data_IF_731595860819
#
_entry.id   IF_731595860819
#
_cell.length_a   1.000
_cell.length_b   1.000
_cell.length_c   1.000
_cell.angle_alpha   90.00
_cell.angle_beta   90.00
_cell.angle_gamma   90.00
#
_symmetry.space_group_name_H-M   'P 1'
#
loop_
_entity.id
_entity.type
_entity.pdbx_description
1 polymer ?
#
# COMPACT_ATOMS: atom_id res chain seq x y z
N UNK A 1 -1.70 20.38 11.50
CA UNK A 1 -1.35 20.72 10.18
C UNK A 1 -2.73 21.37 9.30
N UNK A 2 -2.92 22.34 8.87
CA UNK A 2 -4.26 23.05 9.00
C UNK A 2 -4.30 23.29 6.72
N UNK A 3 -5.50 22.45 6.72
CA UNK A 3 -5.73 23.02 4.67
C UNK A 3 -6.67 24.54 4.90
N UNK A 4 -6.43 25.35 4.44
CA UNK A 4 -6.96 26.08 3.64
C UNK A 4 -8.34 25.86 2.48
N UNK A 5 -8.38 25.45 2.22
CA UNK A 5 -10.03 25.52 1.17
C UNK A 5 -11.14 26.33 0.67
N UNK A 6 -10.62 26.90 -0.61
CA UNK A 6 -11.44 27.86 -1.17
C UNK A 6 -12.47 27.22 -2.16
N UNK A 7 -13.52 27.81 -2.96
CA UNK A 7 -14.57 27.45 -3.88
C UNK A 7 -13.57 27.54 -5.08
N UNK A 8 -13.81 25.85 -5.57
CA UNK A 8 -13.12 25.93 -6.74
C UNK A 8 -13.83 25.88 -7.82
N UNK A 9 -15.10 25.76 -8.25
CA UNK A 9 -15.81 25.62 -9.20
C UNK A 9 -15.94 24.16 -9.75
N UNK A 10 -16.71 24.08 -10.75
CA UNK A 10 -16.65 22.35 -11.04
C UNK A 10 -15.68 21.19 -11.13
N UNK A 11 -15.31 20.27 -10.58
CA UNK A 11 -14.15 19.05 -10.93
C UNK A 11 -14.50 18.43 -12.30
N UNK A 12 -13.53 18.64 -13.08
CA UNK A 12 -13.50 18.16 -14.61
C UNK A 12 -12.22 16.73 -14.76
N UNK A 13 -12.17 15.78 -14.88
CA UNK A 13 -11.24 15.13 -15.57
C UNK A 13 -11.37 13.58 -14.88
N UNK A 14 -10.46 12.59 -15.16
CA UNK A 14 -9.82 11.51 -14.87
C UNK A 14 -8.80 11.06 -13.57
N UNK A 15 -8.61 10.36 -12.57
CA UNK A 15 -7.92 10.51 -12.15
C UNK A 15 -7.71 8.81 -11.55
N UNK A 16 -6.11 8.44 -11.86
CA UNK A 16 -5.63 7.02 -11.05
C UNK A 16 -5.97 7.32 -9.28
N UNK A 17 -6.77 6.62 -8.67
CA UNK A 17 -6.51 6.65 -7.04
C UNK A 17 -5.28 5.86 -6.75
N UNK A 18 -4.97 5.60 -5.43
CA UNK A 18 -3.79 4.86 -4.97
C UNK A 18 -4.65 3.04 -4.44
N UNK A 19 -4.11 1.98 -4.10
CA UNK A 19 -4.19 0.93 -3.86
C UNK A 19 -4.92 1.06 -2.65
N UNK A 20 -5.87 0.22 -2.49
CA UNK A 20 -7.05 0.21 -1.27
C UNK A 20 -6.32 -0.43 0.05
N UNK A 21 -6.46 0.66 1.11
CA UNK A 21 -5.70 0.42 2.14
C UNK A 21 -6.38 -0.83 2.78
N UNK A 22 -7.21 -1.82 2.70
CA UNK A 22 -8.06 -2.76 3.23
C UNK A 22 -7.20 -4.06 2.50
N UNK A 23 -7.16 -4.19 1.63
CA UNK A 23 -6.69 -5.02 0.41
C UNK A 23 -4.97 -5.07 0.36
N UNK A 24 -4.31 -4.08 0.86
CA UNK A 24 -2.83 -3.99 0.82
C UNK A 24 -2.81 -4.27 2.18
N UNK A 25 -3.31 -4.21 3.76
CA UNK A 25 -2.91 -4.76 4.60
C UNK A 25 -2.82 -6.53 4.33
N UNK A 26 -4.16 -7.14 3.78
CA UNK A 26 -4.37 -8.19 3.64
C UNK A 26 -3.34 -9.06 2.92
N UNK A 27 -2.97 -8.29 1.29
CA UNK A 27 -2.32 -8.86 0.68
C UNK A 27 -0.73 -9.22 1.18
N UNK A 28 -0.54 -8.12 1.74
CA UNK A 28 0.70 -8.60 2.37
C UNK A 28 0.54 -9.78 3.89
N UNK A 29 -0.49 -9.52 4.74
CA UNK A 29 -0.59 -11.08 5.43
C UNK A 29 -0.55 -11.69 4.86
N UNK A 30 -1.15 -11.91 3.58
CA UNK A 30 -1.30 -13.43 3.31
C UNK A 30 -0.37 -13.56 2.44
N UNK A 31 0.06 -12.89 1.80
CA UNK A 31 1.67 -13.39 1.40
C UNK A 31 2.85 -13.88 2.08
N UNK A 32 2.62 -13.29 3.24
CA UNK A 32 3.89 -13.33 4.46
C UNK A 32 3.45 -15.03 5.10
N UNK A 33 1.87 -15.55 4.24
CA UNK A 33 1.82 -16.92 5.13
C UNK A 33 1.43 -18.02 4.37
N UNK A 34 1.88 -17.77 2.88
CA UNK A 34 1.80 -18.46 1.89
C UNK A 34 2.89 -19.18 1.45
N UNK A 35 2.92 -20.50 0.89
CA UNK A 35 3.88 -20.99 0.51
C UNK A 35 4.77 -20.36 -0.70
N UNK A 36 5.88 -20.46 -0.49
CA UNK A 36 7.05 -19.55 -1.81
C UNK A 36 6.79 -17.86 -2.13
N UNK A 37 7.22 -17.28 -2.88
CA UNK A 37 7.16 -16.06 -3.09
C UNK A 37 6.29 -15.28 -3.51
N UNK A 38 5.20 -14.28 -3.10
CA UNK A 38 4.44 -13.55 -3.37
C UNK A 38 4.33 -12.36 -4.22
N UNK A 39 4.20 -11.79 -5.34
CA UNK A 39 4.13 -10.47 -5.93
C UNK A 39 2.96 -9.71 -5.61
N UNK A 40 3.13 -8.56 -4.90
CA UNK A 40 1.25 -7.99 -4.92
C UNK A 40 1.78 -6.44 -5.76
N UNK A 41 0.73 -5.89 -6.67
CA UNK A 41 1.21 -4.60 -7.59
C UNK A 41 -0.28 -3.75 -6.75
N UNK A 42 -0.05 -2.82 -7.16
CA UNK A 42 -1.04 -1.49 -6.71
C UNK A 42 -1.12 -1.36 -5.36
N UNK A 43 0.15 -1.41 -4.30
CA UNK A 43 0.00 -1.94 -2.88
C UNK A 43 -0.25 -0.18 -2.75
N UNK A 44 -0.70 0.02 -1.99
CA UNK A 44 -0.73 1.33 -1.03
C UNK A 44 0.13 1.64 -0.51
N UNK A 45 0.89 2.58 -0.83
CA UNK A 45 2.15 2.72 0.39
C UNK A 45 2.01 3.98 1.03
N UNK A 46 0.91 4.25 1.68
CA UNK A 46 0.69 4.88 3.07
C UNK A 46 0.85 4.00 4.38
N UNK A 47 1.32 5.37 5.39
CA UNK A 47 2.36 4.66 6.47
C UNK A 47 1.50 3.67 7.40
N UNK A 48 -0.15 3.41 7.13
CA UNK A 48 -0.66 2.05 7.91
C UNK A 48 0.00 1.10 7.24
N UNK A 49 -0.05 0.81 5.82
CA UNK A 49 0.51 -0.19 5.48
C UNK A 49 1.35 -0.25 5.48
N UNK A 50 2.58 0.35 5.26
CA UNK A 50 4.16 0.41 5.93
C UNK A 50 4.33 0.20 6.76
N UNK A 51 3.98 0.57 8.18
CA UNK A 51 3.74 0.09 9.46
C UNK A 51 3.25 -1.91 9.24
N UNK A 52 2.70 -1.92 8.54
CA UNK A 52 2.13 -3.50 8.63
C UNK A 52 3.56 -4.02 7.87
N UNK A 53 4.01 -3.83 6.63
CA UNK A 53 5.29 -4.33 6.14
C UNK A 53 6.09 -3.92 7.06
N UNK A 54 6.85 -3.28 8.15
CA UNK A 54 7.56 -3.05 9.08
C UNK A 54 7.13 -3.95 9.90
N UNK A 55 6.27 -4.28 10.72
CA UNK A 55 5.51 -5.15 11.76
C UNK A 55 5.92 -6.69 11.04
N UNK A 56 5.56 -7.14 9.59
CA UNK A 56 5.87 -8.27 9.24
C UNK A 56 7.72 -8.80 9.14
N UNK A 57 7.82 -7.63 8.93
CA UNK A 57 9.55 -7.60 8.71
C UNK A 57 9.97 -7.67 10.02
N UNK A 58 9.78 -7.34 10.86
CA UNK A 58 9.90 -7.67 12.73
C UNK A 58 10.14 -8.54 12.74
N UNK A 59 8.72 -9.87 12.45
CA UNK A 59 8.54 -11.11 12.92
C UNK A 59 9.17 -12.04 11.53
N UNK A 60 9.97 -11.69 10.89
CA UNK A 60 11.16 -12.87 10.01
C UNK A 60 10.62 -12.88 8.70
N UNK A 61 9.56 -12.18 7.94
CA UNK A 61 9.03 -11.98 6.71
C UNK A 61 10.03 -11.01 6.09
N UNK A 62 10.67 -11.79 4.53
CA UNK A 62 11.49 -11.35 3.81
C UNK A 62 10.41 -10.06 2.98
N UNK A 63 10.45 -8.84 2.91
CA UNK A 63 9.44 -7.71 2.22
C UNK A 63 10.31 -6.74 1.18
N UNK A 64 10.65 -7.05 -0.33
CA UNK A 64 11.03 -6.18 -1.14
C UNK A 64 10.39 -5.46 -1.74
N UNK A 65 10.61 -3.91 -1.18
CA UNK A 65 9.71 -2.98 -2.04
C UNK A 65 10.38 -2.90 -2.84
N UNK A 66 9.57 -2.65 -4.45
CA UNK A 66 9.90 -2.56 -5.39
C UNK A 66 9.40 -1.12 -5.98
N UNK A 67 9.87 -0.25 -6.95
CA UNK A 67 8.63 0.67 -7.84
C UNK A 67 8.25 0.50 -7.83
N UNK A 68 6.89 1.31 -8.10
CA UNK A 68 5.82 1.64 -8.79
C UNK A 68 4.82 0.93 -7.63
N UNK A 69 4.51 0.89 -6.52
CA UNK A 69 3.63 0.07 -5.99
C UNK A 69 3.19 -1.36 -5.76
N UNK A 70 4.51 -1.50 -6.01
CA UNK A 70 5.30 -3.17 -5.94
C UNK A 70 5.50 -3.66 -5.43
N UNK A 71 5.61 -4.72 -4.31
CA UNK A 71 6.22 -5.69 -3.54
C UNK A 71 6.12 -7.14 -3.83
N UNK A 72 7.85 -7.67 -3.15
CA UNK A 72 8.00 -8.78 -3.44
C UNK A 72 7.69 -9.88 -1.62
N UNK A 73 6.90 -10.59 -1.31
CA UNK A 73 6.92 -10.81 -0.28
C UNK A 73 7.53 -12.47 0.07
#
# INVERSE_FOLDING_TARGET
MNFLVTPGGSLRGEVEVPGDKSISHRALILSALAEGPSEVTGLLEGDDVLATASALRQVGVKIDMIEGQRCRV
#
